data_IF_648160033532
#
_entry.id   IF_648160033532
#
_cell.length_a   1.000
_cell.length_b   1.000
_cell.length_c   1.000
_cell.angle_alpha   90.00
_cell.angle_beta   90.00
_cell.angle_gamma   90.00
#
_symmetry.space_group_name_H-M   'P 1'
#
loop_
_entity.id
_entity.type
_entity.pdbx_description
1 polymer ?
#
# COMPACT_ATOMS: atom_id res chain seq x y z
N UNK A 1 6.74 -11.57 -15.51
CA UNK A 1 7.03 -10.55 -16.95
C UNK A 1 8.55 -9.80 -15.86
N UNK A 2 10.02 -9.46 -16.12
CA UNK A 2 10.47 -9.01 -15.77
C UNK A 2 10.10 -7.67 -16.56
N UNK A 3 10.29 -6.71 -15.69
CA UNK A 3 9.74 -5.20 -16.02
C UNK A 3 11.33 -4.32 -15.72
N UNK A 4 11.19 -3.06 -16.26
CA UNK A 4 12.89 -2.47 -16.81
C UNK A 4 13.29 -2.48 -15.46
N UNK A 5 12.61 -2.24 -13.91
CA UNK A 5 13.30 -1.79 -12.71
C UNK A 5 13.88 -3.02 -12.13
N UNK A 6 13.48 -4.06 -12.58
CA UNK A 6 14.11 -5.88 -12.46
C UNK A 6 12.71 -6.53 -11.17
N UNK A 7 11.46 -5.52 -11.38
CA UNK A 7 10.52 -5.99 -10.90
C UNK A 7 9.87 -7.43 -11.93
N UNK A 8 9.33 -8.43 -10.66
CA UNK A 8 8.63 -9.35 -11.97
C UNK A 8 7.25 -8.54 -11.54
N UNK A 9 6.62 -8.78 -12.60
CA UNK A 9 5.09 -8.82 -12.70
C UNK A 9 4.17 -10.03 -13.02
N UNK A 10 3.08 -10.42 -12.19
CA UNK A 10 2.55 -11.53 -12.42
C UNK A 10 0.95 -11.53 -12.39
N UNK A 11 0.07 -11.75 -13.19
CA UNK A 11 -1.45 -12.01 -13.01
C UNK A 11 -2.05 -11.61 -11.42
N UNK A 12 -2.74 -10.83 -11.74
CA UNK A 12 -3.60 -10.13 -10.90
C UNK A 12 -2.70 -9.05 -9.84
N UNK A 13 -1.51 -8.91 -10.38
CA UNK A 13 -0.63 -7.63 -9.65
C UNK A 13 -0.96 -6.33 -10.34
N UNK A 14 -0.25 -5.37 -9.08
CA UNK A 14 -0.69 -3.99 -9.42
C UNK A 14 0.72 -3.53 -9.84
N UNK A 15 0.31 -2.79 -11.11
CA UNK A 15 1.25 -1.65 -11.85
C UNK A 15 0.99 -0.42 -12.17
N UNK A 16 1.92 0.52 -12.73
CA UNK A 16 2.22 1.88 -13.18
C UNK A 16 2.25 1.80 -14.03
N UNK A 17 1.52 2.40 -15.04
CA UNK A 17 1.63 2.39 -16.63
C UNK A 17 1.31 4.38 -16.70
N UNK A 18 1.80 4.51 -18.36
CA UNK A 18 1.74 5.53 -18.88
C UNK A 18 1.16 5.73 -19.55
N UNK A 19 0.30 6.91 -19.72
CA UNK A 19 -0.93 7.13 -20.56
C UNK A 19 -0.37 7.84 -21.85
N UNK A 20 -1.00 8.26 -22.79
CA UNK A 20 -0.69 9.11 -23.90
C UNK A 20 -0.02 10.59 -23.40
N UNK A 21 -0.80 10.94 -22.77
CA UNK A 21 -0.33 12.49 -22.16
C UNK A 21 0.84 12.56 -21.06
N UNK A 22 1.56 11.67 -20.91
CA UNK A 22 2.61 11.17 -19.84
C UNK A 22 2.14 11.17 -18.79
N UNK A 23 0.98 10.86 -18.16
CA UNK A 23 0.19 10.93 -17.15
C UNK A 23 0.37 9.15 -16.85
N UNK A 24 0.41 9.29 -15.33
CA UNK A 24 0.72 8.11 -14.73
C UNK A 24 -0.78 7.52 -14.25
N UNK A 25 -0.96 6.20 -14.76
CA UNK A 25 -2.55 5.86 -13.71
C UNK A 25 -1.97 3.98 -13.32
N UNK A 26 -2.89 3.53 -12.30
CA UNK A 26 -2.66 2.75 -11.91
C UNK A 26 -3.88 1.79 -12.42
N UNK A 27 -3.28 0.45 -12.99
CA UNK A 27 -3.79 -0.38 -13.25
C UNK A 27 -3.65 -1.97 -12.39
N UNK A 28 -4.41 -2.67 -12.66
CA UNK A 28 -4.09 -4.33 -12.12
C UNK A 28 -4.30 -5.52 -13.34
N UNK A 29 -2.97 -5.63 -13.49
CA UNK A 29 -2.54 -7.03 -14.66
C UNK A 29 -4.01 -8.19 -14.52
N UNK A 30 -3.86 -8.17 -15.80
CA UNK A 30 -5.07 -9.27 -16.27
C UNK A 30 -4.45 -10.03 -17.24
N UNK A 31 -3.90 -9.69 -17.58
CA UNK A 31 -3.41 -10.59 -18.65
C UNK A 31 -2.11 -10.54 -19.78
N UNK A 32 -1.11 -11.25 -19.32
CA UNK A 32 0.27 -11.20 -19.94
C UNK A 32 0.65 -11.65 -21.42
N UNK A 33 0.12 -10.96 -22.66
CA UNK A 33 0.78 -11.57 -23.68
C UNK A 33 2.53 -11.80 -24.42
N UNK A 34 2.45 -12.81 -24.32
CA UNK A 34 3.97 -13.13 -25.28
C UNK A 34 3.94 -13.47 -26.33
N UNK A 35 4.65 -12.47 -27.24
CA UNK A 35 4.35 -13.21 -29.04
C UNK A 35 5.13 -14.17 -28.82
N UNK A 36 5.46 -15.49 -29.40
CA UNK A 36 6.61 -16.61 -29.52
C UNK A 36 7.73 -15.92 -30.27
N UNK A 37 8.76 -16.22 -30.51
CA UNK A 37 10.02 -15.65 -31.29
C UNK A 37 10.08 -14.01 -31.14
N UNK A 38 9.74 -13.46 -30.40
CA UNK A 38 9.79 -11.90 -30.52
C UNK A 38 11.44 -11.50 -29.72
N UNK A 39 11.80 -10.36 -29.80
CA UNK A 39 13.32 -9.77 -28.88
C UNK A 39 12.59 -10.11 -27.04
N UNK A 40 11.52 -9.37 -26.87
CA UNK A 40 10.77 -9.50 -25.97
C UNK A 40 11.16 -10.97 -24.94
N UNK A 41 10.59 -11.99 -25.97
CA UNK A 41 10.48 -13.53 -25.25
C UNK A 41 11.66 -13.81 -25.18
N UNK A 42 13.07 -13.52 -26.01
CA UNK A 42 14.43 -13.54 -25.53
C UNK A 42 14.58 -13.25 -24.16
N UNK A 43 14.61 -11.90 -23.86
CA UNK A 43 14.92 -11.37 -22.58
C UNK A 43 13.81 -11.44 -21.23
N UNK A 44 12.86 -11.95 -22.01
CA UNK A 44 11.71 -12.57 -20.24
C UNK A 44 10.70 -11.34 -20.31
N UNK A 45 11.14 -10.50 -21.22
CA UNK A 45 9.78 -9.06 -21.44
C UNK A 45 8.36 -9.19 -22.12
N UNK A 46 7.32 -8.57 -21.47
CA UNK A 46 6.08 -9.26 -22.08
C UNK A 46 5.84 -8.49 -23.77
N UNK A 47 5.45 -9.01 -24.44
CA UNK A 47 5.29 -8.32 -25.85
C UNK A 47 4.35 -7.05 -25.64
N UNK A 48 2.76 -7.73 -24.71
CA UNK A 48 1.47 -6.77 -24.37
C UNK A 48 1.28 -7.36 -23.20
N UNK A 49 0.89 -6.33 -22.51
CA UNK A 49 0.15 -6.28 -21.15
C UNK A 49 -1.40 -5.74 -20.92
N UNK A 50 -2.51 -6.85 -20.72
CA UNK A 50 -3.91 -6.25 -20.81
C UNK A 50 -4.02 -5.86 -19.11
N UNK A 51 -4.17 -4.34 -18.75
CA UNK A 51 -4.36 -4.45 -17.72
C UNK A 51 -5.93 -3.93 -17.43
N UNK A 52 -6.79 -3.98 -16.14
CA UNK A 52 -7.68 -3.45 -15.81
C UNK A 52 -6.96 -2.06 -14.97
N UNK A 53 -7.84 -0.78 -15.24
CA UNK A 53 -7.57 0.35 -14.51
C UNK A 53 -7.89 0.85 -13.45
N UNK A 54 -7.43 1.41 -12.49
CA UNK A 54 -7.75 1.41 -11.58
C UNK A 54 -8.22 3.22 -11.31
N UNK A 55 -9.09 3.30 -10.45
CA UNK A 55 -9.72 4.79 -10.36
C UNK A 55 -9.04 4.83 -8.45
N UNK A 56 -8.34 5.93 -8.69
CA UNK A 56 -7.89 6.23 -7.26
C UNK A 56 -8.31 7.91 -6.90
N UNK A 57 -8.94 8.26 -6.98
CA UNK A 57 -9.82 9.61 -7.18
C UNK A 57 -10.50 9.46 -5.36
N UNK A 58 -10.89 8.10 -5.02
CA UNK A 58 -11.39 8.03 -3.58
C UNK A 58 -10.47 7.88 -2.44
N UNK A 59 -10.93 8.65 -1.62
CA UNK A 59 -9.71 8.32 -0.40
C UNK A 59 -10.27 7.50 0.39
N UNK A 60 -9.44 6.14 1.46
CA UNK A 60 -9.90 5.63 2.28
C UNK A 60 -9.61 6.38 3.56
N UNK A 61 -9.98 7.25 4.07
CA UNK A 61 -10.04 8.03 5.29
C UNK A 61 -9.02 7.61 6.29
N UNK A 62 -9.38 6.69 7.03
CA UNK A 62 -8.53 5.70 8.06
C UNK A 62 -7.36 5.55 7.80
N UNK A 63 -6.63 5.50 6.32
CA UNK A 63 -5.44 5.28 6.31
C UNK A 63 -5.00 6.80 5.42
N UNK A 64 -5.19 7.70 4.95
CA UNK A 64 -5.41 8.32 4.29
C UNK A 64 -4.92 7.90 2.85
N UNK A 65 -5.06 6.92 2.55
CA UNK A 65 -4.42 6.82 0.83
C UNK A 65 -5.70 6.22 0.19
N UNK A 66 -5.54 6.06 -1.11
CA UNK A 66 -6.13 6.31 -2.57
C UNK A 66 -6.81 4.62 -2.43
N UNK A 67 -8.65 4.95 -2.54
CA UNK A 67 -9.16 3.35 -2.68
C UNK A 67 -8.87 2.74 -4.14
N UNK A 68 -8.68 1.70 -4.25
CA UNK A 68 -8.87 0.96 -5.93
C UNK A 68 -10.20 0.64 -6.38
N UNK A 69 -10.60 1.38 -6.99
CA UNK A 69 -11.58 1.05 -7.87
C UNK A 69 -11.49 0.83 -9.29
N UNK A 70 -12.16 -0.22 -9.73
CA UNK A 70 -11.59 -0.57 -11.40
C UNK A 70 -12.70 0.19 -12.22
N UNK A 71 -12.07 0.35 -13.20
CA UNK A 71 -12.69 0.90 -14.15
C UNK A 71 -12.26 -0.25 -15.34
N UNK A 72 -11.93 0.36 -16.89
CA UNK A 72 -11.88 -0.44 -18.46
C UNK A 72 -10.53 -0.67 -18.10
N UNK A 73 -10.74 -1.43 -19.44
CA UNK A 73 -9.75 -2.72 -19.62
C UNK A 73 -8.91 -1.88 -20.67
N UNK A 74 -7.58 -2.07 -21.02
CA UNK A 74 -6.52 -1.30 -22.08
C UNK A 74 -4.96 -2.24 -21.93
N UNK A 75 -4.75 -2.32 -23.43
CA UNK A 75 -3.07 -2.02 -23.63
C UNK A 75 -2.54 -0.92 -23.02
N UNK A 76 -1.28 -1.66 -22.19
CA UNK A 76 -0.57 -0.21 -22.37
C UNK A 76 0.80 -1.04 -22.04
N UNK A 77 2.18 0.04 -21.68
CA UNK A 77 3.35 -0.58 -21.22
C UNK A 77 3.29 -0.17 -19.91
N UNK A 78 4.42 -0.95 -19.11
CA UNK A 78 4.01 -1.06 -17.49
C UNK A 78 5.84 -0.09 -17.03
N UNK A 79 5.49 0.54 -16.47
CA UNK A 79 6.61 1.27 -15.81
C UNK A 79 7.20 0.30 -14.62
N UNK A 80 6.15 -0.13 -13.83
CA UNK A 80 6.73 -0.77 -12.72
C UNK A 80 5.76 -0.93 -11.71
N UNK A 81 5.45 -2.39 -10.90
CA UNK A 81 5.32 -2.79 -9.42
C UNK A 81 4.56 -1.89 -8.68
N UNK A 82 3.52 -1.59 -7.91
CA UNK A 82 2.70 -1.27 -7.15
C UNK A 82 2.02 -2.11 -6.27
N UNK A 83 2.12 -2.26 -4.83
CA UNK A 83 1.31 -2.61 -3.54
C UNK A 83 -0.12 -2.68 -3.36
N UNK A 84 -0.99 -3.10 -3.18
CA UNK A 84 -2.23 -2.35 -3.06
C UNK A 84 -2.37 -3.38 -1.24
N UNK A 85 -3.21 -3.07 -0.81
CA UNK A 85 -3.46 -3.65 0.44
C UNK A 85 -5.09 -3.64 1.02
N UNK A 86 -5.58 -4.80 1.97
CA UNK A 86 -6.79 -4.94 2.16
C UNK A 86 -7.13 -4.18 2.77
N UNK A 87 -8.68 -3.14 2.61
CA UNK A 87 -9.28 -2.33 4.01
C UNK A 87 -9.86 -2.59 5.26
N UNK A 88 -8.83 -3.33 5.79
CA UNK A 88 -9.07 -3.77 6.94
C UNK A 88 -9.70 -3.13 8.01
N UNK A 89 -9.39 -2.06 8.42
CA UNK A 89 -10.14 -0.96 9.27
C UNK A 89 -11.45 -1.02 8.71
N UNK A 90 -11.44 -0.41 7.91
CA UNK A 90 -12.97 0.19 6.94
C UNK A 90 -13.89 -1.14 7.13
N UNK A 91 -13.99 -2.61 6.89
CA UNK A 91 -14.64 -3.10 6.79
C UNK A 91 -14.50 -4.48 8.25
N UNK A 92 -14.03 -3.45 8.85
CA UNK A 92 -13.54 -4.49 10.77
C UNK A 92 -13.52 -5.78 10.59
N UNK A 93 -12.32 -5.91 9.56
CA UNK A 93 -11.98 -7.25 9.64
C UNK A 93 -11.60 -7.78 10.87
N UNK A 94 -11.36 -9.55 11.49
CA UNK A 94 -11.06 -9.73 12.69
C UNK A 94 -10.21 -11.17 12.39
N UNK A 95 -9.41 -10.88 14.02
CA UNK A 95 -8.22 -12.41 13.55
C UNK A 95 -8.94 -13.60 14.09
N UNK A 96 -10.14 -14.01 13.02
CA UNK A 96 -11.18 -14.83 13.53
C UNK A 96 -10.65 -16.16 12.69
N UNK A 97 -9.84 -16.23 11.56
CA UNK A 97 -8.87 -17.51 10.91
C UNK A 97 -7.98 -17.99 11.84
N UNK A 98 -7.34 -18.92 11.56
CA UNK A 98 -6.67 -19.16 12.01
C UNK A 98 -5.94 -20.58 11.17
N UNK A 99 -4.15 -20.12 11.08
CA UNK A 99 -3.39 -21.01 9.84
C UNK A 99 -2.25 -22.07 11.00
N UNK A 100 -1.67 -23.15 10.71
CA UNK A 100 -0.80 -24.26 11.64
C UNK A 100 0.24 -23.38 10.84
N UNK A 101 1.26 -23.06 12.22
CA UNK A 101 2.69 -22.76 12.24
C UNK A 101 3.79 -23.24 11.79
N UNK A 102 4.36 -23.24 10.92
CA UNK A 102 5.41 -23.51 10.23
C UNK A 102 6.75 -23.66 10.77
N UNK A 103 8.13 -24.50 10.54
CA UNK A 103 9.16 -23.98 11.33
C UNK A 103 10.04 -25.03 10.31
N UNK A 104 11.10 -24.58 9.72
CA UNK A 104 11.68 -25.34 8.80
C UNK A 104 10.91 -26.33 7.65
N UNK A 105 9.84 -25.74 7.52
CA UNK A 105 8.92 -25.80 5.94
C UNK A 105 8.53 -26.84 6.66
N UNK A 106 8.36 -27.36 7.73
CA UNK A 106 7.24 -28.64 8.34
C UNK A 106 6.33 -28.21 9.74
N UNK A 107 4.86 -28.27 9.47
CA UNK A 107 3.86 -28.26 10.27
C UNK A 107 4.19 -28.34 11.85
N UNK A 108 4.08 -27.71 12.62
CA UNK A 108 3.81 -28.07 14.29
C UNK A 108 2.78 -28.49 14.67
N UNK A 109 2.56 -29.59 15.12
CA UNK A 109 1.12 -30.09 16.16
C UNK A 109 0.88 -29.56 17.22
N UNK A 110 -0.55 -29.20 16.83
CA UNK A 110 -0.98 -28.00 17.84
C UNK A 110 -1.15 -26.62 18.28
N UNK A 111 0.10 -26.06 16.78
CA UNK A 111 1.02 -24.65 16.80
C UNK A 111 -0.14 -24.32 15.94
N UNK A 112 -1.21 -23.35 15.95
CA UNK A 112 -1.56 -22.52 15.11
C UNK A 112 -1.60 -20.84 15.38
N UNK A 113 -1.75 -19.97 14.56
CA UNK A 113 -1.72 -18.46 14.57
C UNK A 113 -3.17 -17.92 14.32
N UNK A 114 -3.54 -17.17 15.05
CA UNK A 114 -4.33 -15.68 14.45
C UNK A 114 -4.36 -15.40 13.04
N UNK A 115 -5.38 -15.69 11.86
CA UNK A 115 -5.18 -14.80 11.03
C UNK A 115 -6.51 -13.77 10.97
N UNK A 116 -6.06 -12.74 10.15
CA UNK A 116 -7.13 -11.88 9.82
C UNK A 116 -8.26 -12.23 8.40
N UNK A 117 -9.26 -12.57 8.85
CA UNK A 117 -10.34 -12.73 7.63
C UNK A 117 -10.93 -11.34 7.30
N UNK A 118 -10.91 -11.91 6.40
CA UNK A 118 -10.92 -10.11 5.42
C UNK A 118 -12.60 -10.44 4.77
N UNK A 119 -13.55 -9.42 5.67
CA UNK A 119 -14.81 -9.27 5.05
C UNK A 119 -14.33 -8.10 3.61
N UNK A 120 -15.36 -8.61 2.77
CA UNK A 120 -15.11 -7.99 1.29
C UNK A 120 -14.04 -7.98 0.42
N UNK A 121 -13.07 -8.67 0.12
CA UNK A 121 -11.58 -8.84 -0.21
C UNK A 121 -11.20 -8.13 -1.47
N UNK A 122 -11.94 -7.16 -1.93
CA UNK A 122 -12.02 -6.21 -3.00
C UNK A 122 -12.11 -5.11 -2.62
N UNK A 123 -12.17 -4.58 -1.14
CA UNK A 123 -12.49 -3.53 -0.92
C UNK A 123 -10.31 -3.59 -0.45
N UNK A 124 -9.97 -2.81 -1.69
CA UNK A 124 -8.45 -2.08 -1.48
C UNK A 124 -8.33 -1.26 -1.79
N UNK A 125 -7.17 -1.05 -0.93
CA UNK A 125 -6.11 0.55 -0.94
C UNK A 125 -4.76 0.84 -1.27
N UNK A 126 -4.19 1.78 -2.40
CA UNK A 126 -3.27 1.71 -2.88
C UNK A 126 -1.91 1.94 -1.71
N UNK A 127 -0.71 1.24 -1.41
CA UNK A 127 0.00 1.45 -0.32
C UNK A 127 0.86 2.46 -1.03
N UNK A 128 0.63 4.07 -0.68
CA UNK A 128 1.01 4.80 -1.06
C UNK A 128 2.65 5.51 -0.43
N UNK A 129 2.67 4.65 0.89
CA UNK A 129 3.96 4.61 1.81
C UNK A 129 5.05 3.31 1.06
N UNK A 130 4.62 2.40 0.08
CA UNK A 130 6.08 1.69 -0.68
C UNK A 130 6.77 2.30 -0.73
N UNK A 131 8.05 1.66 -0.52
CA UNK A 131 9.55 2.57 -0.90
C UNK A 131 10.05 2.13 -1.80
N UNK A 132 9.97 0.70 -2.75
CA UNK A 132 10.24 0.73 -3.47
C UNK A 132 9.56 1.42 -4.88
N UNK A 133 10.16 1.93 -5.91
CA UNK A 133 9.29 2.75 -7.08
C UNK A 133 8.24 4.01 -6.34
N UNK A 134 9.23 4.34 -5.65
CA UNK A 134 8.26 5.67 -4.72
C UNK A 134 8.28 6.70 -5.48
N UNK A 135 9.69 7.12 -6.15
CA UNK A 135 9.20 8.01 -7.71
C UNK A 135 7.95 8.16 -8.01
N UNK A 136 7.69 6.99 -8.28
CA UNK A 136 5.87 7.03 -9.12
C UNK A 136 5.20 6.58 -8.27
N UNK A 137 5.40 6.14 -7.22
CA UNK A 137 4.01 5.66 -5.71
C UNK A 137 3.51 7.29 -5.50
N UNK A 138 4.07 7.86 -5.13
CA UNK A 138 4.44 9.46 -4.64
C UNK A 138 3.37 10.32 -5.48
N UNK A 139 2.97 10.13 -6.63
CA UNK A 139 1.87 10.95 -7.66
C UNK A 139 0.62 10.83 -6.99
N UNK A 140 0.42 9.51 -6.48
CA UNK A 140 -1.21 9.17 -5.93
C UNK A 140 -1.27 9.40 -4.73
N UNK A 141 0.01 10.06 -3.87
CA UNK A 141 -0.44 10.17 -2.71
C UNK A 141 -1.21 11.18 -2.10
N UNK A 142 -2.12 10.97 -1.36
CA UNK A 142 -3.26 12.11 -0.91
C UNK A 142 -2.06 13.34 0.16
N UNK A 143 -1.97 13.96 -0.31
CA UNK A 143 -1.40 15.55 0.62
C UNK A 143 -1.62 15.53 1.62
N UNK A 144 -1.15 15.36 2.64
CA UNK A 144 -1.11 15.40 4.01
C UNK A 144 -1.29 16.89 4.34
N UNK A 145 -2.51 17.37 5.38
CA UNK A 145 -2.65 19.13 5.80
C UNK A 145 -1.08 19.56 5.99
N UNK A 146 -0.35 20.42 5.67
CA UNK A 146 1.06 21.11 5.99
C UNK A 146 0.77 21.98 7.45
N UNK A 147 1.32 21.26 7.98
CA UNK A 147 1.56 21.74 9.83
C UNK A 147 2.35 22.65 9.78
N UNK A 148 2.28 23.68 10.64
CA UNK A 148 2.78 24.88 10.57
C UNK A 148 3.50 24.62 11.90
N UNK A 149 5.14 24.14 11.69
CA UNK A 149 6.48 24.10 12.29
C UNK A 149 6.18 24.84 13.53
N UNK A 150 5.91 25.97 13.78
CA UNK A 150 6.48 27.24 14.57
C UNK A 150 5.51 26.81 15.90
N UNK A 151 4.02 26.31 15.37
CA UNK A 151 3.32 26.51 16.13
C UNK A 151 3.25 24.88 16.93
N UNK A 152 3.52 23.56 16.08
CA UNK A 152 3.61 22.82 16.83
C UNK A 152 4.94 22.56 17.73
N UNK A 153 6.01 23.02 17.65
CA UNK A 153 6.97 23.18 18.09
C UNK A 153 6.55 24.41 19.78
N UNK A 154 5.91 25.46 19.67
CA UNK A 154 5.62 25.70 20.50
C UNK A 154 4.64 24.97 21.72
N UNK A 155 3.59 24.32 20.86
CA UNK A 155 2.53 23.47 21.69
C UNK A 155 3.14 22.48 22.20
N UNK A 156 4.26 21.65 21.81
CA UNK A 156 5.00 20.55 22.26
C UNK A 156 5.49 20.84 23.77
N UNK A 157 6.34 22.37 23.30
CA UNK A 157 7.07 22.65 24.38
C UNK A 157 6.29 23.38 25.83
N UNK A 158 5.20 23.85 25.14
CA UNK A 158 4.32 24.20 26.16
C UNK A 158 3.31 22.62 27.16
N UNK A 159 3.45 21.57 26.58
CA UNK A 159 3.01 20.78 26.72
C UNK A 159 3.71 19.66 27.91
N UNK A 160 5.17 19.50 27.20
CA UNK A 160 5.84 19.45 28.11
C UNK A 160 6.54 19.88 29.55
N UNK A 161 6.22 21.16 29.14
CA UNK A 161 6.17 22.38 30.59
C UNK A 161 5.16 21.96 31.27
N UNK A 162 3.85 21.74 31.24
CA UNK A 162 3.24 21.43 32.23
C UNK A 162 2.63 20.28 32.10
N UNK A 163 3.29 19.15 31.86
CA UNK A 163 3.58 17.81 32.68
C UNK A 163 4.52 17.88 33.53
N UNK A 164 5.55 18.55 33.42
CA UNK A 164 6.86 18.62 34.77
C UNK A 164 6.17 19.92 35.36
N UNK A 165 5.34 20.71 35.37
CA UNK A 165 4.82 21.27 36.55
C UNK A 165 3.87 20.39 36.93
N UNK A 166 2.68 20.39 36.61
CA UNK A 166 2.04 18.88 37.33
C UNK A 166 2.38 18.04 38.13
N UNK A 167 3.66 17.47 37.84
CA UNK A 167 4.64 16.63 38.56
C UNK A 167 5.23 17.44 39.80
N UNK A 168 5.36 17.50 39.63
CA UNK A 168 6.37 18.82 40.75
C UNK A 168 5.58 19.66 41.62
N UNK A 169 4.02 19.50 40.94
CA UNK A 169 3.09 19.64 42.20
C UNK A 169 2.54 18.61 43.21
N UNK A 170 2.39 17.63 42.44
CA UNK A 170 1.58 16.34 42.90
C UNK A 170 3.23 16.10 43.64
N UNK A 171 4.13 15.97 43.86
CA UNK A 171 5.13 15.81 44.47
C UNK A 171 5.26 16.62 45.87
N UNK A 172 4.65 17.77 46.00
CA UNK A 172 4.56 19.02 46.98
C UNK A 172 3.90 18.54 47.69
N UNK A 173 2.42 18.11 46.79
CA UNK A 173 0.96 18.04 47.82
C UNK A 173 1.17 16.44 48.77
N UNK A 174 2.07 15.70 48.21
CA UNK A 174 2.20 14.01 48.76
C UNK A 174 3.64 14.34 50.19
N UNK A 175 3.92 15.53 50.16
CA UNK A 175 5.06 15.26 51.18
C UNK A 175 4.41 16.57 52.23
N UNK A 176 3.63 16.66 51.81
CA UNK A 176 2.16 17.92 52.97
C UNK A 176 1.38 17.01 53.97
#
# INVERSE_FOLDING_TARGET
VTLSDGTTCKDGGFVVTRGHNNSLHVGQVVEILQRERSVDSMSSQASFILIRQVDISFEAIEYRMPQVLFTDIYFTNLICTVNVQHHCVGNKCRATGSRPVYQEGHIIPGKFQPVIVHENPHHLVLNTAQMRNAIFVQHFRIRSPQLNAQELLTESVQREIDVRKAARKAVETARS
#
